data_IF_308149715724
#
_entry.id   IF_308149715724
#
_cell.length_a   1.000
_cell.length_b   1.000
_cell.length_c   1.000
_cell.angle_alpha   90.00
_cell.angle_beta   90.00
_cell.angle_gamma   90.00
#
_symmetry.space_group_name_H-M   'P 1'
#
loop_
_entity.id
_entity.type
_entity.pdbx_description
1 polymer ?
#
# COMPACT_ATOMS: atom_id res chain seq x y z
N UNK A 1 -6.86 9.92 -27.30
CA UNK A 1 -6.29 8.67 -26.03
C UNK A 1 -7.46 7.57 -26.07
N UNK A 2 -7.25 6.70 -25.95
CA UNK A 2 -7.90 5.39 -25.51
C UNK A 2 -7.61 4.69 -24.53
N UNK A 3 -8.34 4.48 -23.55
CA UNK A 3 -8.31 3.66 -22.10
C UNK A 3 -9.02 2.36 -22.25
N UNK A 4 -7.90 1.41 -22.09
CA UNK A 4 -8.52 0.03 -22.08
C UNK A 4 -8.55 -0.18 -20.29
N UNK A 5 -9.59 -1.25 -19.76
CA UNK A 5 -9.31 -1.81 -18.49
C UNK A 5 -9.67 -3.13 -18.25
N UNK A 6 -8.71 -3.13 -17.28
CA UNK A 6 -9.34 -5.05 -16.97
C UNK A 6 -9.17 -5.26 -15.27
N UNK A 7 -9.62 -6.37 -14.83
CA UNK A 7 -9.33 -6.76 -13.38
C UNK A 7 -7.94 -8.04 -13.21
N UNK A 8 -7.31 -8.15 -12.88
CA UNK A 8 -6.57 -9.18 -13.27
C UNK A 8 -6.63 -10.04 -11.18
N UNK A 9 -7.26 -9.81 -10.31
CA UNK A 9 -8.25 -10.63 -9.28
C UNK A 9 -6.71 -10.75 -8.91
N UNK A 10 -5.54 -10.06 -8.63
CA UNK A 10 -4.47 -10.09 -7.64
C UNK A 10 -3.72 -11.18 -8.34
N UNK A 11 -3.64 -11.78 -9.46
CA UNK A 11 -3.10 -12.73 -9.87
C UNK A 11 -1.97 -12.67 -11.35
N UNK A 12 -0.87 -12.66 -10.95
CA UNK A 12 0.31 -12.15 -11.26
C UNK A 12 0.46 -12.85 -13.30
N UNK A 13 -0.48 -13.68 -13.05
CA UNK A 13 0.15 -14.77 -15.04
C UNK A 13 -1.62 -14.52 -15.00
N UNK A 14 -2.55 -13.72 -14.84
CA UNK A 14 -3.76 -13.21 -15.49
C UNK A 14 -3.54 -11.85 -15.56
N UNK A 15 -2.67 -11.32 -15.19
CA UNK A 15 -2.11 -10.04 -15.75
C UNK A 15 -1.28 -9.75 -16.29
N UNK A 16 0.07 -10.89 -16.35
CA UNK A 16 0.48 -11.09 -17.07
C UNK A 16 0.18 -11.49 -18.81
N UNK A 17 -0.63 -12.33 -18.53
CA UNK A 17 -1.54 -12.63 -20.15
C UNK A 17 -2.15 -11.77 -20.50
N UNK A 18 -3.30 -10.47 -19.89
CA UNK A 18 -3.82 -9.51 -20.39
C UNK A 18 -2.56 -8.60 -20.95
N UNK A 19 -1.75 -8.38 -20.13
CA UNK A 19 -0.73 -7.49 -20.56
C UNK A 19 -0.29 -7.76 -21.72
N UNK A 20 0.30 -8.59 -21.95
CA UNK A 20 0.74 -9.33 -23.10
C UNK A 20 0.08 -9.05 -24.68
N UNK A 21 -1.18 -9.38 -24.46
CA UNK A 21 -2.44 -9.10 -25.28
C UNK A 21 -2.28 -7.49 -25.60
N UNK A 22 -2.67 -7.20 -24.54
CA UNK A 22 -2.62 -5.38 -24.86
C UNK A 22 -1.23 -4.94 -25.66
N UNK A 23 -0.16 -5.39 -25.26
CA UNK A 23 1.24 -4.88 -25.79
C UNK A 23 1.11 -5.32 -27.24
N UNK A 24 0.78 -6.57 -27.77
CA UNK A 24 1.40 -7.45 -28.94
C UNK A 24 0.21 -7.63 -29.80
N UNK A 25 -1.37 -6.83 -29.27
CA UNK A 25 -2.05 -7.30 -30.27
C UNK A 25 -2.96 -6.34 -29.77
N UNK A 26 -2.85 -5.03 -29.03
CA UNK A 26 -4.01 -4.08 -29.01
C UNK A 26 -2.71 -3.02 -29.02
N UNK A 27 -1.82 -2.76 -29.00
CA UNK A 27 -0.70 -1.66 -29.43
C UNK A 27 -0.93 -0.84 -28.13
N UNK A 28 -1.29 -0.83 -27.11
CA UNK A 28 -0.92 -0.51 -25.71
C UNK A 28 0.31 0.16 -26.03
N UNK A 29 0.10 1.39 -25.07
CA UNK A 29 1.71 2.13 -24.94
C UNK A 29 2.32 2.29 -23.73
N UNK A 30 1.25 2.05 -22.34
CA UNK A 30 1.65 2.46 -21.40
C UNK A 30 0.48 1.45 -20.53
N UNK A 31 0.97 0.95 -19.50
CA UNK A 31 0.32 0.05 -18.26
C UNK A 31 0.68 0.93 -17.16
N UNK A 32 -0.67 1.54 -16.19
CA UNK A 32 -0.45 1.79 -15.35
C UNK A 32 -1.54 1.76 -13.57
N UNK A 33 -1.36 2.24 -13.23
CA UNK A 33 -2.16 1.66 -11.58
C UNK A 33 -1.37 0.29 -10.82
N UNK A 34 -1.37 -0.67 -11.36
CA UNK A 34 -0.99 -2.20 -10.81
C UNK A 34 -1.45 -2.07 -9.33
N UNK A 35 -2.59 -2.66 -8.79
CA UNK A 35 -2.65 -2.14 -7.38
C UNK A 35 -1.57 -3.66 -6.47
N UNK A 36 -1.41 -4.28 -7.18
CA UNK A 36 -0.85 -5.53 -6.25
C UNK A 36 0.47 -6.10 -6.65
N UNK A 37 1.53 -5.93 -5.46
CA UNK A 37 2.89 -5.95 -5.49
C UNK A 37 3.45 -6.84 -6.67
N UNK A 38 2.99 -8.51 -6.34
CA UNK A 38 3.17 -9.33 -7.19
C UNK A 38 2.52 -8.95 -8.67
N UNK A 39 2.25 -8.56 -9.06
CA UNK A 39 1.19 -8.03 -10.31
C UNK A 39 2.23 -7.27 -10.92
N UNK A 40 2.15 -6.13 -10.17
CA UNK A 40 3.11 -4.66 -10.53
C UNK A 40 4.69 -5.72 -10.60
N UNK A 41 5.35 -6.45 -10.44
CA UNK A 41 6.37 -7.10 -10.47
C UNK A 41 6.71 -8.05 -11.58
N UNK A 42 5.48 -8.29 -11.59
CA UNK A 42 5.71 -9.56 -13.14
C UNK A 42 5.00 -8.53 -13.87
N UNK A 43 4.71 -7.26 -14.95
CA UNK A 43 3.97 -6.38 -15.11
C UNK A 43 5.13 -5.79 -15.58
N UNK A 44 6.09 -5.22 -14.48
CA UNK A 44 7.39 -4.67 -14.55
C UNK A 44 8.43 -5.13 -16.07
N UNK A 45 8.34 -6.60 -15.55
CA UNK A 45 9.22 -7.60 -16.54
C UNK A 45 8.84 -7.85 -17.46
N UNK A 46 7.60 -7.45 -17.39
CA UNK A 46 7.05 -7.72 -18.85
C UNK A 46 7.06 -6.68 -19.29
N UNK A 47 7.39 -5.37 -19.03
CA UNK A 47 7.37 -4.10 -19.94
C UNK A 47 8.53 -3.32 -20.38
N UNK A 48 9.77 -4.40 -19.50
CA UNK A 48 11.37 -4.13 -19.91
C UNK A 48 11.22 -4.95 -20.87
N UNK A 49 10.89 -6.52 -21.14
CA UNK A 49 10.73 -7.20 -22.45
C UNK A 49 10.27 -6.76 -23.44
N UNK A 50 9.01 -6.06 -23.18
CA UNK A 50 8.29 -5.44 -24.45
C UNK A 50 9.16 -4.39 -24.64
N UNK A 51 9.81 -3.54 -24.07
CA UNK A 51 10.52 -1.87 -24.01
C UNK A 51 8.99 -1.04 -23.99
N UNK A 52 7.90 -1.50 -22.99
CA UNK A 52 6.98 -0.66 -23.20
C UNK A 52 7.16 -0.02 -21.72
N UNK A 53 6.43 1.05 -21.49
CA UNK A 53 6.60 1.85 -20.40
C UNK A 53 5.25 1.66 -19.60
N UNK A 54 5.34 1.03 -18.12
CA UNK A 54 4.89 1.07 -17.26
C UNK A 54 5.13 2.33 -16.25
N UNK A 55 3.60 2.28 -15.62
CA UNK A 55 4.04 3.35 -13.98
C UNK A 55 3.06 3.05 -13.47
N UNK A 56 3.77 2.42 -12.05
CA UNK A 56 3.16 1.66 -10.82
C UNK A 56 2.72 2.62 -10.07
N UNK A 57 1.64 2.67 -9.12
CA UNK A 57 0.98 3.93 -8.44
C UNK A 57 0.38 2.52 -7.61
N UNK A 58 -0.06 1.82 -7.41
CA UNK A 58 -0.85 1.29 -6.63
C UNK A 58 -0.49 0.22 -5.39
N UNK A 59 1.06 -0.13 -6.36
CA UNK A 59 1.30 -1.64 -5.79
C UNK A 59 2.75 -0.63 -5.03
N UNK A 60 3.26 -1.22 -3.79
CA UNK A 60 4.03 -0.27 -2.88
C UNK A 60 5.74 -1.04 -3.10
N UNK A 61 5.78 -2.24 -2.95
CA UNK A 61 7.08 -2.70 -2.98
C UNK A 61 8.19 -2.21 -3.58
N UNK A 62 9.38 -1.73 -2.70
CA UNK A 62 10.40 -0.77 -2.47
C UNK A 62 11.43 -1.98 -3.41
N UNK A 63 11.07 -3.05 -4.26
CA UNK A 63 11.50 -3.90 -5.20
C UNK A 63 11.87 -3.29 -6.49
N UNK A 64 10.71 -2.43 -6.73
CA UNK A 64 10.60 -1.61 -7.86
C UNK A 64 11.31 -0.96 -8.59
N UNK A 65 12.20 -0.16 -7.67
CA UNK A 65 13.20 0.59 -7.17
C UNK A 65 14.53 0.62 -6.59
N UNK A 66 14.32 -0.76 -6.47
CA UNK A 66 15.59 -1.72 -6.01
C UNK A 66 16.03 -2.89 -7.00
N UNK A 67 15.56 -3.91 -6.28
CA UNK A 67 16.39 -5.19 -6.76
C UNK A 67 15.73 -5.22 -8.09
N UNK A 68 14.22 -5.13 -8.63
CA UNK A 68 13.53 -5.28 -10.25
C UNK A 68 13.56 -3.87 -10.37
N UNK A 69 14.37 -2.78 -10.44
CA UNK A 69 14.30 -1.62 -11.27
C UNK A 69 14.94 -1.71 -12.44
N UNK A 70 14.15 -1.30 -13.97
CA UNK A 70 14.42 -1.46 -14.88
C UNK A 70 13.74 -0.08 -16.13
N UNK A 71 14.36 0.03 -17.05
CA UNK A 71 14.81 1.29 -17.92
C UNK A 71 12.99 2.14 -18.26
N UNK A 72 12.08 0.91 -18.27
CA UNK A 72 11.18 1.35 -18.74
C UNK A 72 9.50 1.72 -18.04
N UNK A 73 10.03 0.98 -16.13
CA UNK A 73 9.04 1.09 -15.25
C UNK A 73 9.35 2.41 -14.48
N UNK A 74 8.36 3.12 -13.93
CA UNK A 74 8.08 4.09 -12.70
C UNK A 74 7.13 3.60 -11.85
N UNK A 75 7.70 3.85 -10.73
CA UNK A 75 7.14 3.89 -9.15
C UNK A 75 6.88 4.91 -8.43
N UNK A 76 5.55 5.34 -9.12
CA UNK A 76 4.90 6.67 -8.37
C UNK A 76 4.25 6.97 -7.02
N UNK A 77 4.33 7.90 -6.51
CA UNK A 77 3.59 8.40 -5.43
C UNK A 77 4.15 7.71 -4.39
N UNK A 78 4.38 6.22 -3.52
CA UNK A 78 4.82 5.39 -2.41
C UNK A 78 5.86 4.21 -2.55
N UNK A 79 6.06 3.90 -1.37
CA UNK A 79 6.50 2.85 -1.90
C UNK A 79 6.77 2.12 -0.51
N UNK A 80 6.76 0.93 0.17
CA UNK A 80 7.09 0.10 2.02
C UNK A 80 7.90 0.79 2.81
N UNK A 81 9.02 1.29 1.83
CA UNK A 81 10.21 2.19 2.66
C UNK A 81 9.72 3.50 3.00
N UNK A 82 8.95 4.39 2.42
CA UNK A 82 8.61 5.63 2.65
C UNK A 82 7.29 5.27 3.60
N UNK A 83 6.80 4.20 3.40
CA UNK A 83 5.56 3.85 4.55
C UNK A 83 6.10 3.60 6.31
N UNK A 84 7.10 3.05 5.80
CA UNK A 84 7.68 2.03 7.19
C UNK A 84 8.65 3.23 7.34
N UNK A 85 9.52 4.44 7.34
CA UNK A 85 9.97 5.53 7.69
C UNK A 85 8.92 6.41 8.28
N UNK A 86 7.50 7.05 7.65
CA UNK A 86 6.48 7.97 8.35
C UNK A 86 5.87 7.03 9.45
N UNK A 87 5.59 5.62 9.46
CA UNK A 87 4.72 5.11 10.56
C UNK A 87 5.84 4.60 11.34
N UNK A 88 6.81 3.62 10.98
CA UNK A 88 7.77 2.94 11.80
C UNK A 88 8.53 3.75 12.70
N UNK A 89 9.31 4.83 11.92
CA UNK A 89 10.09 5.33 12.31
C UNK A 89 9.21 6.70 13.75
N UNK A 90 8.03 7.04 13.55
CA UNK A 90 7.26 8.23 14.27
C UNK A 90 6.66 6.98 15.82
N UNK A 91 6.38 6.07 15.25
CA UNK A 91 5.48 5.05 16.33
C UNK A 91 7.53 4.35 17.69
N UNK A 92 7.86 4.49 16.87
CA UNK A 92 9.37 4.23 17.53
C UNK A 92 9.76 5.72 18.32
N UNK A 93 9.84 6.12 17.83
CA UNK A 93 10.30 7.82 18.63
C UNK A 93 9.30 8.17 19.74
N UNK A 94 7.81 7.48 19.88
CA UNK A 94 6.78 7.93 20.42
C UNK A 94 6.77 6.46 21.59
N UNK A 95 8.03 6.02 21.42
CA UNK A 95 8.33 4.71 22.40
C UNK A 95 7.53 3.40 22.31
N UNK A 96 7.57 3.25 20.94
CA UNK A 96 6.57 1.39 20.41
C UNK A 96 8.52 1.09 20.19
N UNK A 97 8.84 0.49 21.15
CA UNK A 97 10.22 -0.24 21.02
C UNK A 97 10.21 -1.77 20.80
N UNK A 98 9.22 -2.25 20.79
CA UNK A 98 8.82 -3.36 20.40
C UNK A 98 7.81 -4.00 19.49
N UNK A 99 7.79 -5.02 18.54
CA UNK A 99 7.02 -4.75 17.35
C UNK A 99 6.70 -6.49 17.06
N UNK A 100 5.23 -6.38 16.57
CA UNK A 100 5.27 -7.89 16.17
C UNK A 100 3.75 -7.58 15.21
N UNK A 101 4.68 -8.40 13.82
CA UNK A 101 3.90 -8.15 12.58
C UNK A 101 2.55 -9.13 11.96
N UNK A 102 1.31 -8.55 11.74
CA UNK A 102 0.42 -9.28 10.91
C UNK A 102 1.10 -9.17 9.27
N UNK A 103 1.47 -10.47 8.79
CA UNK A 103 2.15 -9.50 7.26
C UNK A 103 1.26 -10.37 6.74
N UNK A 104 0.46 -9.90 5.62
CA UNK A 104 0.09 -10.61 4.48
C UNK A 104 1.03 -11.53 3.63
N UNK A 105 0.41 -12.27 3.29
CA UNK A 105 1.33 -13.76 2.88
C UNK A 105 1.64 -13.49 1.60
N UNK A 106 2.35 -12.31 0.56
CA UNK A 106 2.58 -12.38 -0.41
C UNK A 106 3.85 -10.63 -0.90
N UNK A 107 3.91 -10.82 -1.77
CA UNK A 107 5.47 -10.33 -1.86
C UNK A 107 5.17 -8.61 -1.50
N UNK A 108 4.27 -8.16 -1.71
CA UNK A 108 3.84 -6.59 -1.04
C UNK A 108 4.14 -6.83 1.42
N UNK A 109 3.45 -7.48 1.70
CA UNK A 109 3.61 -7.81 2.86
C UNK A 109 4.74 -8.31 3.36
N UNK A 110 5.82 -8.82 2.68
CA UNK A 110 7.01 -9.43 3.04
C UNK A 110 8.15 -7.86 2.76
N UNK A 111 7.94 -7.03 1.65
CA UNK A 111 8.34 -6.01 1.64
C UNK A 111 8.28 -4.85 2.46
N UNK A 112 6.66 -5.14 2.83
CA UNK A 112 6.45 -3.68 4.29
C UNK A 112 7.29 -4.74 5.65
N UNK A 113 6.99 -5.54 6.13
CA UNK A 113 7.35 -6.21 6.85
C UNK A 113 8.73 -6.39 6.81
N UNK A 114 9.35 -6.30 6.22
CA UNK A 114 11.36 -6.03 6.22
C UNK A 114 11.63 -5.04 5.97
N UNK A 115 11.11 -3.77 5.63
CA UNK A 115 11.31 -2.15 5.02
C UNK A 115 11.20 -1.72 6.82
N UNK A 116 10.05 -2.29 7.30
CA UNK A 116 9.59 -1.71 8.52
C UNK A 116 10.27 -2.03 9.39
N UNK A 117 10.71 -3.44 9.89
CA UNK A 117 11.89 -3.88 10.74
C UNK A 117 13.06 -3.65 11.11
N UNK A 118 13.48 -3.12 9.63
CA UNK A 118 15.37 -2.34 9.31
C UNK A 118 15.02 -0.78 9.90
N UNK A 119 13.93 -0.40 9.32
CA UNK A 119 13.71 1.01 9.99
C UNK A 119 13.23 0.71 11.99
N UNK A 120 12.53 0.04 12.54
CA UNK A 120 12.53 0.09 13.71
C UNK A 120 13.83 -0.78 14.35
N UNK A 121 14.97 -1.35 13.87
CA UNK A 121 15.79 -1.81 14.55
C UNK A 121 17.04 -0.99 14.54
N UNK A 122 16.67 0.05 13.28
CA UNK A 122 17.85 0.92 12.73
C UNK A 122 17.87 1.82 14.01
N UNK A 123 16.43 2.25 14.49
CA UNK A 123 15.85 3.43 15.58
C UNK A 123 15.71 2.86 17.21
N UNK A 124 16.61 1.44 16.78
CA UNK A 124 16.65 0.90 18.23
C UNK A 124 15.50 0.02 19.02
N UNK A 125 14.80 -0.30 18.24
CA UNK A 125 13.57 -1.21 18.83
C UNK A 125 13.58 -2.53 18.29
N UNK A 126 12.78 -3.15 18.70
CA UNK A 126 13.09 -4.63 18.54
C UNK A 126 11.66 -5.43 18.39
N UNK A 127 12.31 -6.47 16.65
CA UNK A 127 10.86 -7.42 15.93
C UNK A 127 10.80 -8.71 16.76
N UNK A 128 10.11 -9.02 17.32
CA UNK A 128 9.65 -9.71 18.78
C UNK A 128 9.11 -11.08 18.01
N UNK A 129 8.73 -10.96 16.87
CA UNK A 129 8.10 -12.18 15.66
C UNK A 129 7.12 -11.53 14.32
N UNK A 130 6.54 -12.21 14.03
CA UNK A 130 5.43 -12.28 12.76
C UNK A 130 4.54 -13.43 12.86
N UNK A 131 3.46 -12.88 11.62
CA UNK A 131 2.96 -13.86 11.65
C UNK A 131 2.28 -13.77 10.10
N UNK A 132 1.98 -15.11 9.30
CA UNK A 132 1.69 -15.18 7.77
C UNK A 132 0.25 -14.90 7.78
N UNK A 133 -0.66 -14.28 7.21
CA UNK A 133 -1.96 -14.11 6.93
C UNK A 133 -2.47 -14.08 5.75
N UNK A 134 -2.89 -15.12 4.85
CA UNK A 134 -3.19 -15.68 3.69
C UNK A 134 -4.37 -14.37 3.14
N UNK A 135 -4.16 -13.49 2.32
CA UNK A 135 -5.02 -12.67 1.16
C UNK A 135 -6.04 -12.96 1.06
N UNK A 136 -6.78 -12.02 1.54
CA UNK A 136 -8.49 -11.78 1.53
C UNK A 136 -9.02 -12.84 2.68
N UNK A 137 -8.42 -12.78 3.85
CA UNK A 137 -8.43 -13.56 5.24
C UNK A 137 -10.21 -12.86 5.54
N UNK A 138 -10.91 -13.37 5.73
CA UNK A 138 -12.43 -12.76 6.63
C UNK A 138 -12.16 -13.14 8.68
N UNK A 139 -11.40 -13.91 8.60
CA UNK A 139 -10.82 -14.05 10.25
C UNK A 139 -9.31 -13.90 10.50
N UNK A 140 -9.27 -13.11 11.72
CA UNK A 140 -8.02 -12.71 12.18
C UNK A 140 -7.65 -13.15 13.49
N UNK A 141 -8.83 -14.00 13.82
CA UNK A 141 -8.68 -14.36 15.55
C UNK A 141 -7.49 -14.43 16.09
N UNK A 142 -6.68 -15.91 15.70
CA UNK A 142 -5.58 -16.73 16.18
C UNK A 142 -4.58 -15.58 15.66
N UNK A 143 -4.54 -15.27 14.46
CA UNK A 143 -3.55 -14.37 14.06
C UNK A 143 -3.19 -13.14 15.07
N UNK A 144 -4.21 -12.25 15.60
CA UNK A 144 -4.06 -11.18 16.69
C UNK A 144 -4.45 -11.94 18.05
N UNK A 145 -4.53 -13.10 18.30
CA UNK A 145 -3.93 -13.57 19.67
C UNK A 145 -2.42 -14.13 19.56
N UNK A 146 -2.49 -14.48 18.63
CA UNK A 146 -0.68 -14.64 18.32
C UNK A 146 0.19 -13.05 18.99
N UNK A 147 -0.47 -12.11 18.15
CA UNK A 147 0.03 -10.70 18.17
C UNK A 147 -0.20 -10.04 19.61
N UNK A 148 -1.08 -10.06 20.22
CA UNK A 148 -1.40 -9.91 21.22
C UNK A 148 -0.52 -10.90 22.45
N UNK A 149 -0.17 -11.74 22.77
CA UNK A 149 0.41 -13.24 23.00
C UNK A 149 1.79 -12.64 23.44
N UNK A 150 2.62 -11.71 22.44
CA UNK A 150 3.70 -11.12 21.54
C UNK A 150 4.44 -10.45 22.98
N UNK A 151 3.62 -9.46 23.65
CA UNK A 151 3.68 -8.09 24.71
C UNK A 151 4.16 -7.07 23.69
N UNK A 152 4.39 -7.17 22.20
CA UNK A 152 4.99 -6.10 21.39
C UNK A 152 4.16 -5.08 22.23
N UNK A 153 4.93 -4.15 22.05
CA UNK A 153 4.33 -2.65 22.35
C UNK A 153 3.72 -1.67 21.31
N UNK A 154 3.72 -2.52 19.96
CA UNK A 154 2.93 -2.26 18.41
C UNK A 154 2.61 -3.41 17.54
N UNK A 155 1.78 -3.73 17.30
CA UNK A 155 1.12 -4.60 16.35
C UNK A 155 1.51 -3.67 14.62
N UNK A 156 2.42 -4.35 13.87
CA UNK A 156 2.57 -3.85 12.51
C UNK A 156 1.45 -4.79 11.71
N UNK A 157 0.24 -4.01 10.88
CA UNK A 157 -0.10 -4.45 10.02
C UNK A 157 0.63 -3.91 8.81
N UNK A 158 1.44 -5.28 8.75
CA UNK A 158 1.87 -5.42 6.89
C UNK A 158 0.69 -6.09 6.01
N UNK A 159 -0.43 -5.63 6.09
CA UNK A 159 -1.84 -6.06 5.31
C UNK A 159 -2.21 -4.67 4.55
N UNK A 160 -3.22 -4.53 3.69
CA UNK A 160 -3.75 -3.51 3.49
C UNK A 160 -5.41 -3.89 2.52
N UNK A 161 -6.46 -2.97 2.17
CA UNK A 161 -7.30 -2.97 2.08
C UNK A 161 -8.53 -3.36 3.16
N UNK A 162 -9.01 -4.15 2.55
CA UNK A 162 -10.27 -4.98 3.37
C UNK A 162 -9.34 -5.71 4.72
N UNK A 163 -7.98 -6.60 4.77
CA UNK A 163 -7.70 -7.65 5.56
C UNK A 163 -6.95 -6.16 6.43
N UNK A 164 -6.72 -4.77 6.10
CA UNK A 164 -6.24 -3.83 7.31
C UNK A 164 -7.52 -3.56 8.10
N UNK A 165 -8.77 -3.26 7.59
CA UNK A 165 -10.05 -2.77 7.97
C UNK A 165 -10.10 -3.97 8.85
N UNK A 166 -10.28 -5.19 8.89
CA UNK A 166 -10.72 -6.83 9.29
C UNK A 166 -9.94 -6.76 10.55
N UNK A 167 -8.79 -6.45 10.15
CA UNK A 167 -7.93 -6.84 11.31
C UNK A 167 -7.94 -5.88 12.99
N UNK A 168 -8.33 -4.58 12.58
CA UNK A 168 -8.42 -3.41 12.90
C UNK A 168 -9.47 -3.42 13.89
N UNK A 169 -11.10 -3.99 13.18
CA UNK A 169 -11.86 -4.10 13.95
C UNK A 169 -11.84 -5.15 14.58
N UNK A 170 -11.58 -6.28 14.49
CA UNK A 170 -11.63 -7.80 14.77
C UNK A 170 -10.31 -7.14 16.34
N UNK A 171 -9.18 -6.43 15.78
CA UNK A 171 -8.33 -5.88 17.12
C UNK A 171 -9.07 -5.35 18.50
N UNK A 172 -10.25 -4.66 18.31
CA UNK A 172 -10.77 -4.08 18.79
C UNK A 172 -12.05 -4.45 19.43
N UNK A 173 -12.66 -6.06 18.72
CA UNK A 173 -13.49 -6.73 19.56
C UNK A 173 -12.69 -7.28 20.74
N UNK A 174 -11.27 -8.09 20.39
CA UNK A 174 -10.48 -9.08 21.29
C UNK A 174 -9.91 -7.71 22.68
N UNK A 175 -9.79 -6.20 22.27
CA UNK A 175 -9.75 -5.51 23.14
C UNK A 175 -8.62 -4.89 23.00
N UNK A 176 -7.70 -5.35 22.26
CA UNK A 176 -6.02 -5.34 22.11
C UNK A 176 -5.35 -3.63 22.73
N UNK A 177 -5.96 -2.63 21.48
CA UNK A 177 -5.56 -1.27 21.91
C UNK A 177 -6.25 -1.29 23.59
N UNK A 178 -7.43 -1.33 23.92
CA UNK A 178 -7.41 -1.53 25.18
C UNK A 178 -6.36 -2.24 26.27
N UNK A 179 -6.02 -2.57 26.17
CA UNK A 179 -5.07 -3.72 26.51
C UNK A 179 -3.64 -3.18 26.70
N UNK A 180 -3.04 -2.16 26.15
CA UNK A 180 -2.09 -0.98 25.82
C UNK A 180 -1.46 -1.62 24.71
N UNK A 181 -1.60 -2.45 23.76
CA UNK A 181 -0.73 -2.47 22.48
C UNK A 181 -1.30 -1.23 21.66
N UNK A 182 -0.34 -0.65 20.74
CA UNK A 182 -0.77 -0.28 19.54
C UNK A 182 -0.66 -0.50 18.16
N UNK A 183 -1.59 -0.36 17.17
CA UNK A 183 -2.05 -0.73 15.74
C UNK A 183 -1.04 0.38 14.96
N UNK A 184 -0.13 -0.19 14.11
CA UNK A 184 0.15 0.89 12.84
C UNK A 184 -0.51 0.04 11.69
N UNK A 185 -1.42 0.82 11.19
CA UNK A 185 -1.90 1.10 9.97
C UNK A 185 -0.84 1.15 8.29
N UNK A 186 0.23 -0.03 8.32
CA UNK A 186 1.17 0.28 7.75
C UNK A 186 1.20 0.86 5.91
N UNK A 187 -0.27 0.39 5.63
CA UNK A 187 -0.45 1.04 4.71
C UNK A 187 -1.95 0.82 4.72
N UNK A 188 -2.71 2.31 5.05
CA UNK A 188 -3.90 2.71 5.29
C UNK A 188 -4.19 3.62 4.60
N UNK A 189 -5.82 4.24 3.82
CA UNK A 189 -5.70 5.57 3.34
C UNK A 189 -7.04 6.16 4.22
N UNK A 190 -6.90 7.66 4.19
CA UNK A 190 -7.63 8.72 5.03
C UNK A 190 -9.87 8.00 4.68
N UNK A 191 -9.63 7.29 3.10
CA UNK A 191 -10.60 6.92 2.57
C UNK A 191 -10.95 5.90 3.25
N UNK A 192 -10.33 5.00 3.91
CA UNK A 192 -10.30 3.82 4.32
C UNK A 192 -10.63 4.04 5.53
N UNK A 193 -9.97 4.99 6.54
CA UNK A 193 -10.06 5.56 7.87
C UNK A 193 -11.68 6.11 7.84
N UNK A 194 -11.76 6.55 6.99
CA UNK A 194 -13.63 7.48 7.03
C UNK A 194 -14.39 6.27 6.95
N UNK A 195 -14.37 5.11 5.83
CA UNK A 195 -14.86 3.86 5.67
C UNK A 195 -15.01 3.11 7.32
N UNK A 196 -13.99 3.20 8.27
CA UNK A 196 -13.81 1.85 8.85
C UNK A 196 -14.45 3.28 10.53
N UNK A 197 -14.85 4.34 10.26
CA UNK A 197 -15.54 4.66 11.19
C UNK A 197 -14.10 5.18 12.29
N UNK A 198 -14.32 6.74 13.28
CA UNK A 198 -13.14 7.66 13.50
C UNK A 198 -13.22 6.61 14.71
N UNK A 199 -14.22 6.16 15.90
CA UNK A 199 -14.42 5.32 17.02
C UNK A 199 -13.04 4.15 16.87
N UNK A 200 -13.40 3.30 15.47
CA UNK A 200 -12.38 2.06 15.75
C UNK A 200 -10.89 2.25 14.93
N UNK A 201 -11.22 4.00 14.05
CA UNK A 201 -9.74 3.90 14.00
C UNK A 201 -8.99 5.35 14.83
N UNK A 202 -9.56 5.13 16.10
CA UNK A 202 -8.97 6.00 17.23
C UNK A 202 -7.62 5.79 16.89
N UNK A 203 -6.44 6.85 17.62
CA UNK A 203 -4.81 6.09 18.04
C UNK A 203 -4.44 5.54 17.06
N UNK A 204 -4.91 4.81 15.91
CA UNK A 204 -4.02 4.37 14.51
C UNK A 204 -2.90 5.70 13.85
N UNK A 205 -1.84 5.32 13.88
CA UNK A 205 -0.71 5.91 13.32
C UNK A 205 -0.25 5.54 11.54
N UNK A 206 -0.78 6.02 10.51
CA UNK A 206 -0.50 6.09 9.36
C UNK A 206 0.06 6.78 8.70
N UNK A 207 0.34 6.36 7.21
CA UNK A 207 1.68 7.59 6.46
C UNK A 207 0.63 8.18 4.87
N UNK A 208 0.75 8.95 5.03
CA UNK A 208 -0.23 9.56 3.33
C UNK A 208 0.71 10.37 2.36
N UNK A 209 0.91 9.93 1.37
CA UNK A 209 1.65 10.85 0.51
C UNK A 209 0.81 11.68 -0.30
N UNK A 210 -0.19 12.04 0.25
CA UNK A 210 -1.31 13.09 -0.38
C UNK A 210 -2.51 13.70 0.57
N UNK A 211 -2.89 14.45 0.82
CA UNK A 211 -3.97 14.72 2.17
C UNK A 211 -4.64 16.10 1.48
N UNK A 212 -5.80 15.66 1.32
CA UNK A 212 -6.74 16.40 0.62
C UNK A 212 -7.09 18.27 0.94
N UNK A 213 -7.01 17.96 2.06
CA UNK A 213 -6.98 19.73 2.82
C UNK A 213 -5.09 20.01 3.46
N UNK A 214 -4.66 19.68 2.32
CA UNK A 214 -2.80 20.17 2.82
C UNK A 214 -2.86 21.54 2.25
N UNK A 215 -3.22 21.86 0.86
CA UNK A 215 -3.13 23.46 0.19
C UNK A 215 -4.27 23.69 -0.48
N UNK A 216 -4.01 25.10 -1.30
CA UNK A 216 -5.48 25.41 -2.54
C UNK A 216 -5.04 24.65 -3.29
N UNK A 217 -4.32 23.40 -3.97
CA UNK A 217 -4.05 22.82 -4.94
C UNK A 217 -4.68 21.60 -4.86
N UNK A 218 -4.49 20.95 -3.12
CA UNK A 218 -4.95 19.73 -2.76
C UNK A 218 -6.22 19.98 -2.97
N UNK A 219 -6.76 20.82 -2.49
CA UNK A 219 -8.06 21.17 -2.04
C UNK A 219 -8.79 21.47 -4.09
N UNK A 220 -8.52 22.37 -4.25
CA UNK A 220 -8.69 22.51 -5.60
C UNK A 220 -8.79 20.97 -6.62
N UNK A 221 -7.81 20.20 -6.60
CA UNK A 221 -8.20 18.71 -6.73
C UNK A 221 -9.55 17.71 -6.20
N UNK A 222 -9.57 17.85 -5.34
CA UNK A 222 -10.35 16.91 -4.32
C UNK A 222 -11.46 17.65 -4.65
N UNK A 223 -11.97 18.53 -4.63
CA UNK A 223 -13.12 19.52 -5.18
C UNK A 223 -13.86 18.74 -6.33
N UNK A 224 -12.80 19.11 -7.17
CA UNK A 224 -13.09 18.32 -8.63
C UNK A 224 -13.33 16.68 -8.75
N UNK A 225 -12.89 15.87 -7.77
CA UNK A 225 -12.75 14.64 -7.56
C UNK A 225 -13.78 14.08 -6.55
N UNK A 226 -14.15 15.16 -5.71
CA UNK A 226 -15.34 15.14 -4.73
C UNK A 226 -16.85 14.99 -5.89
N UNK A 227 -16.40 16.04 -6.40
CA UNK A 227 -18.18 16.38 -7.68
C UNK A 227 -18.38 15.47 -8.58
N UNK A 228 -17.47 14.33 -8.64
CA UNK A 228 -17.59 13.24 -9.72
C UNK A 228 -17.81 12.07 -9.16
N UNK A 229 -17.28 11.92 -7.61
CA UNK A 229 -16.85 10.52 -7.41
C UNK A 229 -17.77 10.10 -5.70
N UNK A 230 -18.56 11.86 -5.00
CA UNK A 230 -18.85 11.85 -3.90
C UNK A 230 -18.20 10.80 -2.94
N UNK A 231 -16.70 11.12 -3.08
CA UNK A 231 -15.59 10.80 -1.52
C UNK A 231 -14.50 11.51 -2.18
N UNK A 232 -13.73 12.06 -1.11
CA UNK A 232 -12.42 12.80 -0.74
C UNK A 232 -11.70 11.96 -1.81
N UNK A 233 -10.09 12.10 -2.63
CA UNK A 233 -9.52 11.22 -3.26
C UNK A 233 -8.08 11.47 -2.02
N UNK A 234 -7.99 9.51 -2.00
CA UNK A 234 -6.29 9.44 -1.40
C UNK A 234 -5.63 10.08 -1.78
N UNK A 235 -4.32 9.13 -1.72
CA UNK A 235 -2.85 9.17 -2.12
C UNK A 235 -2.99 8.24 -3.22
N UNK A 236 -3.24 7.79 -3.36
CA UNK A 236 -3.48 6.35 -4.93
C UNK A 236 -4.13 7.60 -5.75
N UNK A 237 -5.49 7.97 -6.14
CA UNK A 237 -6.10 8.32 -6.57
C UNK A 237 -5.38 10.09 -7.10
N UNK A 238 -4.74 10.74 -6.57
CA UNK A 238 -3.67 11.48 -6.43
C UNK A 238 -2.46 11.27 -7.61
N UNK A 239 -1.81 9.77 -6.93
CA UNK A 239 -1.09 9.39 -8.08
C UNK A 239 -1.50 9.38 -8.87
N UNK A 240 -2.41 8.56 -9.17
CA UNK A 240 -2.80 8.08 -10.55
C UNK A 240 -3.07 8.99 -11.48
N UNK A 241 -3.23 9.97 -11.10
CA UNK A 241 -3.95 11.05 -12.07
C UNK A 241 -2.54 12.19 -11.70
N UNK A 242 -1.65 12.14 -11.59
CA UNK A 242 -0.04 12.85 -11.49
C UNK A 242 0.34 11.95 -12.34
N UNK A 243 1.14 10.61 -12.33
CA UNK A 243 1.39 9.97 -13.18
C UNK A 243 0.83 9.96 -14.62
N UNK A 244 -0.25 9.62 -14.96
CA UNK A 244 -1.15 9.66 -15.81
C UNK A 244 -0.93 11.12 -16.83
N UNK A 245 -0.98 12.27 -16.05
CA UNK A 245 -1.07 13.17 -16.74
C UNK A 245 0.58 14.05 -16.93
N UNK A 246 1.59 13.70 -16.34
CA UNK A 246 2.93 13.09 -16.61
C UNK A 246 2.92 12.77 -18.03
N UNK A 247 3.10 11.55 -17.88
CA UNK A 247 2.94 10.49 -19.32
C UNK A 247 2.03 11.47 -20.48
N UNK A 248 0.91 12.09 -20.60
CA UNK A 248 0.53 12.41 -21.39
C UNK A 248 1.36 14.13 -21.78
N UNK A 249 1.82 14.62 -20.60
CA UNK A 249 2.85 16.14 -21.48
C UNK A 249 3.59 15.11 -21.86
N UNK A 250 4.59 14.33 -21.82
CA UNK A 250 5.42 13.68 -22.10
C UNK A 250 5.35 13.34 -23.43
N UNK A 251 4.22 12.47 -23.87
CA UNK A 251 3.80 11.95 -25.52
C UNK A 251 3.51 13.38 -25.86
N UNK A 252 3.33 14.70 -25.70
CA UNK A 252 2.91 16.15 -26.23
C UNK A 252 3.87 16.83 -26.49
N UNK A 253 5.24 16.45 -25.40
CA UNK A 253 6.57 17.24 -25.98
C UNK A 253 7.23 17.18 -27.46
#
# INVERSE_FOLDING_TARGET
IELVTADHQNKPDLASSIARRWYDVENVDMITELTTSSVALAIHELSKEKKKIDIVVGAATSRLTGDACQPYGFHWAFDTHALAVGTGGALVKAGGDSWFFLTADYAFGYALEKDTSEIVTAAGGKVLGSVRVPLNSSDFSSFLLQAQSSKAKVIGLANAGQDTTNSIKQAAEFGIVRGGQKLAGLLMTLAEVNGLGLEAAQGLVLTEGFYWDHDDKSRAFSERFFKRTGRMPSMIHAGTYSATLSYLKAVKA
#
